data_IF_232506369935
#
_entry.id   IF_232506369935
#
_cell.length_a   1.000
_cell.length_b   1.000
_cell.length_c   1.000
_cell.angle_alpha   90.00
_cell.angle_beta   90.00
_cell.angle_gamma   90.00
#
_symmetry.space_group_name_H-M   'P 1'
#
loop_
_entity.id
_entity.type
_entity.pdbx_description
1 polymer ?
#
# COMPACT_ATOMS: atom_id res chain seq x y z
N UNK A 1 28.60 -20.48 -1.03
CA UNK A 1 27.44 -20.33 -2.43
C UNK A 1 27.99 -18.49 -2.14
N UNK A 2 28.09 -17.85 -3.46
CA UNK A 2 28.21 -16.10 -3.99
C UNK A 2 27.03 -15.88 -3.41
N UNK A 3 27.18 -14.98 -2.38
CA UNK A 3 25.85 -13.96 -2.43
C UNK A 3 25.32 -13.27 -3.66
N UNK A 4 24.81 -13.19 -4.80
CA UNK A 4 24.55 -12.55 -6.03
C UNK A 4 24.09 -11.51 -5.92
N UNK A 5 22.46 -11.48 -5.06
CA UNK A 5 21.77 -10.93 -4.77
C UNK A 5 22.69 -9.66 -3.75
N UNK A 6 22.25 -8.42 -4.61
CA UNK A 6 23.31 -7.25 -3.26
C UNK A 6 21.86 -6.43 -2.58
N UNK A 7 20.67 -6.46 -2.49
CA UNK A 7 19.80 -6.13 -2.11
C UNK A 7 19.46 -6.61 -1.42
N UNK A 8 18.91 -6.27 0.71
CA UNK A 8 17.97 -7.12 1.27
C UNK A 8 16.81 -6.90 0.58
N UNK A 9 16.27 -8.46 1.15
CA UNK A 9 15.01 -9.10 0.59
C UNK A 9 13.65 -9.09 1.67
N UNK A 10 12.65 -8.41 2.06
CA UNK A 10 11.67 -8.64 2.99
C UNK A 10 11.03 -9.64 2.02
N UNK A 11 10.52 -10.56 2.57
CA UNK A 11 9.27 -11.58 1.85
C UNK A 11 8.27 -10.87 2.68
N UNK A 12 7.08 -10.45 1.74
CA UNK A 12 5.37 -10.74 2.30
C UNK A 12 4.52 -11.93 2.49
N UNK A 13 5.39 -13.00 2.64
CA UNK A 13 4.50 -14.06 2.82
C UNK A 13 3.43 -14.46 3.92
N UNK A 14 2.42 -15.21 3.11
CA UNK A 14 0.82 -14.86 3.66
C UNK A 14 0.21 -13.57 3.33
N UNK A 15 1.17 -12.63 2.84
CA UNK A 15 0.48 -11.29 2.63
C UNK A 15 -0.55 -11.33 1.05
N UNK A 16 0.28 -11.67 0.29
CA UNK A 16 -0.66 -12.15 -0.99
C UNK A 16 -1.94 -11.60 -1.33
N UNK A 17 -2.55 -12.34 -0.71
CA UNK A 17 -3.94 -12.35 -0.94
C UNK A 17 -4.52 -10.93 -1.00
N UNK A 18 -3.87 -9.95 0.39
CA UNK A 18 -3.88 -8.49 0.27
C UNK A 18 -3.51 -8.09 -0.98
N UNK A 19 -2.83 -8.20 -1.64
CA UNK A 19 -2.16 -7.44 -2.75
C UNK A 19 -3.32 -7.72 -3.49
N UNK A 20 -3.83 -8.85 -3.91
CA UNK A 20 -4.35 -9.69 -5.24
C UNK A 20 -5.85 -8.92 -4.90
N UNK A 21 -6.45 -9.39 -3.25
CA UNK A 21 -7.84 -9.08 -3.70
C UNK A 21 -8.46 -7.50 -3.73
N UNK A 22 -6.98 -6.48 -3.38
CA UNK A 22 -7.48 -4.86 -3.20
C UNK A 22 -7.37 -4.34 -4.73
N UNK A 23 -6.36 -5.40 -5.49
CA UNK A 23 -6.12 -4.60 -7.21
C UNK A 23 -7.33 -5.12 -8.03
N UNK A 24 -7.82 -5.99 -7.72
CA UNK A 24 -8.86 -6.65 -8.38
C UNK A 24 -10.23 -6.40 -7.79
N UNK A 25 -10.17 -5.18 -7.07
CA UNK A 25 -11.32 -4.80 -6.34
C UNK A 25 -11.17 -2.82 -7.20
N UNK A 26 -9.90 -2.89 -7.34
CA UNK A 26 -9.45 -1.33 -7.63
C UNK A 26 -10.28 -0.85 -9.43
N UNK A 27 -10.91 0.47 -9.54
CA UNK A 27 -10.79 1.09 -10.92
C UNK A 27 -9.51 0.87 -11.77
N UNK A 28 -9.92 0.57 -13.51
CA UNK A 28 -9.00 0.60 -14.21
C UNK A 28 -8.30 2.10 -13.45
N UNK A 29 -7.13 2.32 -14.23
CA UNK A 29 -6.50 3.60 -13.66
C UNK A 29 -5.93 4.22 -12.55
N UNK A 30 -6.50 3.42 -11.69
CA UNK A 30 -6.16 3.63 -10.30
C UNK A 30 -4.69 3.72 -10.13
N UNK A 31 -4.07 4.46 -8.43
CA UNK A 31 -2.85 3.93 -8.52
C UNK A 31 -2.67 3.55 -7.31
N UNK A 32 -1.27 2.58 -7.56
CA UNK A 32 -1.29 2.01 -6.00
C UNK A 32 0.51 2.47 -5.50
N UNK A 33 0.55 2.57 -4.01
CA UNK A 33 1.81 2.56 -3.86
C UNK A 33 2.22 1.71 -2.38
N UNK A 34 2.89 1.37 -2.29
CA UNK A 34 3.48 0.37 -0.83
C UNK A 34 4.98 0.42 -0.52
N UNK A 35 4.72 -0.45 0.11
CA UNK A 35 6.37 -0.85 1.52
C UNK A 35 7.24 -1.57 0.35
N UNK A 36 8.56 -1.77 1.06
CA UNK A 36 9.37 -2.81 1.11
C UNK A 36 9.10 -4.28 1.08
N UNK A 37 7.54 -4.58 1.49
CA UNK A 37 7.55 -5.83 1.78
C UNK A 37 6.05 -6.68 0.60
N UNK A 38 6.20 -5.10 -0.12
CA UNK A 38 4.70 -5.51 -1.15
C UNK A 38 5.76 -6.12 -2.48
N UNK A 39 5.87 -7.25 -2.30
CA UNK A 39 6.56 -7.77 -3.82
C UNK A 39 5.69 -8.78 -4.97
N UNK A 40 4.34 -9.42 -3.89
CA UNK A 40 3.07 -9.08 -4.16
C UNK A 40 2.44 -8.34 -5.11
N UNK A 41 2.75 -6.87 -4.67
CA UNK A 41 2.15 -5.97 -5.09
C UNK A 41 2.38 -6.12 -6.55
N UNK A 42 3.73 -6.04 -7.08
CA UNK A 42 4.39 -5.49 -7.95
C UNK A 42 3.62 -6.37 -9.09
N UNK A 43 4.29 -7.51 -8.50
CA UNK A 43 3.73 -8.76 -9.50
C UNK A 43 2.25 -9.05 -9.80
N UNK A 44 1.59 -8.76 -8.99
CA UNK A 44 -0.28 -8.32 -8.93
C UNK A 44 -0.72 -7.37 -9.77
N UNK A 45 0.37 -6.12 -9.56
CA UNK A 45 -0.35 -5.01 -10.85
C UNK A 45 0.29 -5.34 -12.03
N UNK A 46 0.81 -6.60 -12.27
CA UNK A 46 1.43 -7.06 -13.76
C UNK A 46 3.03 -6.78 -14.05
N UNK A 47 3.73 -6.21 -13.16
CA UNK A 47 5.16 -6.50 -12.97
C UNK A 47 5.44 -7.51 -13.44
N UNK A 48 6.80 -7.41 -14.97
CA UNK A 48 7.16 -8.98 -15.22
C UNK A 48 8.42 -8.95 -14.30
N UNK A 49 8.11 -10.13 -13.93
CA UNK A 49 8.48 -11.64 -12.94
C UNK A 49 10.22 -11.24 -13.70
N UNK A 50 10.81 -11.34 -14.72
CA UNK A 50 11.86 -11.55 -15.19
C UNK A 50 12.99 -9.82 -14.26
N UNK A 51 11.69 -8.36 -14.94
CA UNK A 51 12.22 -7.14 -14.41
C UNK A 51 12.52 -7.38 -13.07
N UNK A 52 11.58 -8.22 -12.34
CA UNK A 52 11.78 -8.36 -10.86
C UNK A 52 12.98 -8.76 -10.67
N UNK A 53 13.22 -9.77 -11.38
CA UNK A 53 14.65 -10.80 -10.63
C UNK A 53 15.87 -9.70 -10.91
N UNK A 54 15.74 -9.49 -12.24
CA UNK A 54 16.64 -8.59 -13.03
C UNK A 54 16.70 -7.39 -11.63
N UNK A 55 15.97 -6.56 -11.23
CA UNK A 55 16.19 -5.88 -10.15
C UNK A 55 17.16 -5.99 -8.84
N UNK A 56 16.50 -7.34 -8.57
CA UNK A 56 17.24 -8.15 -7.21
C UNK A 56 18.32 -7.92 -7.29
N UNK A 57 18.91 -8.77 -8.81
CA UNK A 57 20.29 -9.08 -9.37
C UNK A 57 21.06 -7.64 -9.74
N UNK A 58 20.65 -6.88 -9.28
CA UNK A 58 21.43 -5.70 -9.56
C UNK A 58 21.43 -5.53 -11.18
N UNK A 59 20.84 -5.95 -12.19
CA UNK A 59 20.64 -5.91 -13.89
C UNK A 59 20.08 -5.05 -14.26
N UNK A 60 20.37 -3.94 -15.34
CA UNK A 60 19.98 -3.48 -15.95
C UNK A 60 18.59 -3.53 -16.88
N UNK A 61 17.96 -4.57 -17.04
CA UNK A 61 16.27 -4.80 -16.86
C UNK A 61 15.22 -4.26 -16.18
N UNK A 62 15.86 -4.33 -14.51
CA UNK A 62 15.14 -3.90 -13.98
C UNK A 62 14.37 -2.73 -13.77
N UNK A 63 12.90 -2.34 -13.52
CA UNK A 63 12.68 -1.00 -13.08
C UNK A 63 13.43 -0.11 -12.86
N UNK A 64 14.27 -0.24 -11.32
CA UNK A 64 14.82 0.43 -11.49
C UNK A 64 16.55 0.86 -12.33
N UNK A 65 16.88 0.16 -13.07
CA UNK A 65 18.04 -0.33 -13.46
C UNK A 65 18.90 -0.95 -12.86
N UNK A 66 18.37 -2.13 -11.92
CA UNK A 66 19.26 -2.45 -10.76
C UNK A 66 19.39 -1.81 -9.77
N UNK A 67 19.32 -0.68 -9.39
CA UNK A 67 19.33 0.48 -8.38
C UNK A 67 18.82 0.78 -7.80
N UNK A 68 17.34 0.40 -7.59
CA UNK A 68 16.31 0.42 -7.05
C UNK A 68 16.08 -0.32 -5.50
N UNK A 69 16.93 -2.13 -6.37
CA UNK A 69 16.65 -3.26 -5.28
C UNK A 69 15.44 -3.60 -4.98
N UNK A 70 15.09 -4.44 -3.82
CA UNK A 70 13.99 -4.91 -3.97
C UNK A 70 12.61 -4.22 -3.19
N UNK A 71 12.79 -2.97 -2.58
CA UNK A 71 12.36 -2.01 -1.03
C UNK A 71 11.89 -1.05 -2.54
N UNK A 72 12.37 -0.34 -3.29
CA UNK A 72 11.83 0.78 -4.15
C UNK A 72 11.58 0.19 -5.68
N UNK A 73 10.44 -0.42 -5.69
CA UNK A 73 9.74 -1.43 -7.19
C UNK A 73 8.81 0.06 -7.37
N UNK A 74 8.44 -0.03 -8.77
CA UNK A 74 7.42 0.97 -9.52
C UNK A 74 7.22 0.06 -10.53
N UNK A 75 6.31 0.51 -11.15
CA UNK A 75 5.70 -0.39 -12.25
C UNK A 75 4.48 0.82 -12.90
N UNK A 76 4.71 2.26 -13.25
CA UNK A 76 3.85 3.53 -13.79
C UNK A 76 2.63 2.55 -14.46
N UNK A 77 3.55 1.97 -16.01
CA UNK A 77 2.60 1.61 -16.66
C UNK A 77 1.46 0.43 -16.31
N UNK A 78 1.59 -0.34 -14.95
CA UNK A 78 0.71 -0.47 -14.46
C UNK A 78 -0.21 -0.45 -13.28
N UNK A 79 0.86 1.19 -12.91
CA UNK A 79 -0.21 1.60 -11.82
C UNK A 79 0.53 2.03 -10.22
N UNK A 80 1.62 0.90 -9.84
CA UNK A 80 2.26 1.00 -8.88
C UNK A 80 2.99 2.07 -9.31
N UNK A 81 2.82 3.26 -8.40
CA UNK A 81 4.29 4.71 -8.47
C UNK A 81 4.61 4.21 -7.55
N UNK A 82 5.00 3.51 -6.48
CA UNK A 82 6.45 3.52 -5.81
C UNK A 82 6.09 2.71 -4.82
N UNK A 83 7.13 1.53 -4.24
CA UNK A 83 7.67 1.32 -3.28
C UNK A 83 8.67 2.29 -1.99
N UNK A 84 8.55 1.85 -1.01
CA UNK A 84 10.06 2.35 -0.35
C UNK A 84 10.25 1.46 0.58
N UNK A 85 11.06 1.55 1.53
CA UNK A 85 12.19 1.29 2.34
C UNK A 85 11.47 1.89 3.34
N UNK A 86 11.45 3.21 3.58
CA UNK A 86 11.04 4.26 4.99
C UNK A 86 10.12 4.43 5.05
N UNK A 87 9.22 3.40 6.30
CA UNK A 87 8.55 3.92 6.41
C UNK A 87 7.19 4.63 6.84
N UNK A 88 5.81 4.81 6.63
CA UNK A 88 5.06 6.01 6.50
C UNK A 88 5.43 6.79 5.30
N UNK A 89 6.45 6.81 4.61
CA UNK A 89 6.79 7.75 3.41
C UNK A 89 5.85 7.57 2.09
N UNK A 90 5.34 6.37 2.14
CA UNK A 90 4.57 6.21 0.73
C UNK A 90 2.56 6.77 0.83
N UNK A 91 2.68 6.87 2.28
CA UNK A 91 0.98 7.66 2.87
C UNK A 91 1.19 8.71 2.33
N UNK A 92 2.03 9.80 2.63
CA UNK A 92 1.47 11.45 2.12
C UNK A 92 1.59 11.49 0.66
N UNK A 93 2.63 10.62 -0.01
CA UNK A 93 2.68 10.59 -1.26
C UNK A 93 1.46 10.12 -2.05
N UNK A 94 0.94 8.67 -1.74
CA UNK A 94 -0.43 8.16 -1.64
C UNK A 94 -2.02 9.30 -1.96
N UNK A 95 -1.59 10.22 -1.07
CA UNK A 95 -3.00 11.47 -0.75
C UNK A 95 -2.16 12.86 -1.26
N UNK A 96 -0.92 12.99 -1.49
CA UNK A 96 -0.60 13.86 -2.70
C UNK A 96 -0.97 13.56 -4.21
N UNK A 97 -1.12 12.26 -4.71
CA UNK A 97 -1.72 11.53 -5.50
C UNK A 97 -2.81 11.42 -5.97
N UNK A 98 -3.71 11.58 -4.97
CA UNK A 98 -4.97 11.23 -4.85
C UNK A 98 -5.62 13.15 -5.03
N UNK A 99 -4.91 13.80 -4.55
CA UNK A 99 -5.17 15.40 -4.32
C UNK A 99 -4.92 15.83 -5.88
N UNK A 100 -3.75 15.18 -6.25
CA UNK A 100 -3.63 15.83 -7.88
C UNK A 100 -4.41 15.20 -8.60
N UNK A 101 -5.18 14.20 -8.79
CA UNK A 101 -6.36 13.39 -8.85
C UNK A 101 -7.84 14.79 -9.13
N UNK A 102 -7.93 14.90 -7.81
CA UNK A 102 -9.27 15.66 -7.67
C UNK A 102 -9.17 16.78 -8.03
N UNK A 103 -8.08 17.49 -7.99
CA UNK A 103 -7.30 18.86 -9.03
C UNK A 103 -7.61 18.73 -9.94
N UNK A 104 -7.41 17.82 -11.39
CA UNK A 104 -7.54 17.46 -12.10
C UNK A 104 -9.33 17.21 -12.78
N UNK A 105 -9.91 16.82 -11.75
CA UNK A 105 -11.47 16.08 -12.05
C UNK A 105 -11.38 14.86 -12.21
N UNK A 106 -9.87 14.26 -12.06
CA UNK A 106 -10.07 12.65 -12.80
C UNK A 106 -11.01 12.20 -11.09
N UNK A 107 -11.51 10.79 -11.91
CA UNK A 107 -11.98 9.81 -10.70
C UNK A 107 -11.36 8.35 -10.33
N UNK A 108 -10.48 8.51 -10.14
CA UNK A 108 -9.38 7.48 -9.66
C UNK A 108 -9.20 7.69 -8.97
N UNK A 109 -9.21 6.23 -8.20
CA UNK A 109 -8.71 5.63 -6.54
C UNK A 109 -7.02 5.66 -6.55
N UNK A 110 -6.73 6.18 -5.39
CA UNK A 110 -5.46 6.15 -5.00
C UNK A 110 -5.71 4.72 -3.80
N UNK A 111 -4.78 3.91 -3.87
CA UNK A 111 -4.47 2.68 -2.89
C UNK A 111 -3.20 2.77 -1.81
N UNK A 112 -3.10 3.15 -1.15
CA UNK A 112 -1.76 2.60 -0.29
C UNK A 112 -1.95 1.43 0.81
N UNK A 113 -0.58 0.76 1.17
CA UNK A 113 -0.09 -0.28 1.40
C UNK A 113 0.64 -0.09 2.33
N UNK A 114 0.49 -0.32 3.48
CA UNK A 114 1.45 -0.19 4.55
C UNK A 114 1.26 -1.09 6.01
N UNK A 115 2.36 -1.47 6.59
CA UNK A 115 2.40 -2.11 7.93
C UNK A 115 1.87 -1.47 8.87
N UNK A 116 1.33 -2.40 9.88
CA UNK A 116 0.85 -1.67 11.27
C UNK A 116 1.65 -0.44 12.02
N UNK A 117 2.77 -0.47 11.93
CA UNK A 117 3.89 0.28 12.33
C UNK A 117 4.09 1.36 11.73
N UNK A 118 3.86 1.35 10.58
CA UNK A 118 3.50 2.89 9.89
C UNK A 118 2.39 3.63 10.45
N UNK A 119 1.74 3.30 11.84
CA UNK A 119 0.56 3.85 11.97
C UNK A 119 0.74 4.63 13.66
N UNK A 120 2.31 4.50 13.77
CA UNK A 120 2.84 4.76 14.84
C UNK A 120 3.68 6.02 14.26
N UNK A 121 3.73 6.33 13.22
CA UNK A 121 4.43 7.72 12.80
C UNK A 121 3.80 8.70 12.22
N UNK A 122 3.74 10.18 12.81
CA UNK A 122 2.88 10.99 12.94
C UNK A 122 2.12 11.20 11.37
N UNK A 123 3.13 11.31 10.59
CA UNK A 123 2.40 11.29 9.42
C UNK A 123 1.11 10.79 8.28
N UNK A 124 1.34 9.41 9.15
CA UNK A 124 -0.18 8.52 8.99
C UNK A 124 -1.45 9.49 8.99
N UNK A 125 -1.72 10.25 10.54
CA UNK A 125 -2.23 11.02 11.03
C UNK A 125 -2.46 12.35 9.89
N UNK A 126 -1.29 12.63 9.83
CA UNK A 126 -1.34 14.19 8.91
C UNK A 126 -2.22 13.42 7.87
N UNK A 127 -1.60 12.49 7.26
CA UNK A 127 -2.31 12.41 5.85
C UNK A 127 -3.39 11.94 5.94
N UNK A 128 -4.05 11.02 6.75
CA UNK A 128 -5.40 10.38 7.12
C UNK A 128 -6.15 11.92 7.31
N UNK A 129 -5.90 12.97 8.50
CA UNK A 129 -6.59 14.01 8.20
C UNK A 129 -6.94 14.65 7.04
N UNK A 130 -5.73 14.82 6.52
CA UNK A 130 -5.77 16.20 5.46
C UNK A 130 -6.65 15.10 3.79
N UNK A 131 -6.63 13.62 4.01
CA UNK A 131 -7.47 12.67 2.77
C UNK A 131 -9.18 13.09 3.23
N UNK A 132 -9.15 12.94 4.31
CA UNK A 132 -10.72 13.03 5.05
C UNK A 132 -11.28 14.56 5.19
N UNK A 133 -10.49 15.42 5.38
CA UNK A 133 -10.79 16.80 5.04
C UNK A 133 -11.26 17.47 3.97
N UNK A 134 -10.25 16.83 3.15
CA UNK A 134 -10.67 17.05 1.74
C UNK A 134 -11.52 16.24 0.84
N UNK A 135 -11.87 15.06 1.43
CA UNK A 135 -12.67 13.99 0.79
C UNK A 135 -11.76 13.10 -0.22
N UNK A 136 -10.73 12.92 -0.38
CA UNK A 136 -10.06 12.45 -1.20
C UNK A 136 -10.00 11.21 -1.72
N UNK A 137 -10.22 10.77 -2.65
CA UNK A 137 -10.31 9.00 -3.21
C UNK A 137 -8.82 7.94 -2.40
N UNK A 138 -9.07 8.07 -1.30
CA UNK A 138 -7.84 7.01 -0.88
C UNK A 138 -8.11 6.12 0.20
N UNK A 139 -7.59 4.63 -0.56
CA UNK A 139 -8.04 3.38 0.02
C UNK A 139 -6.78 2.89 1.08
N UNK A 140 -6.73 3.67 2.07
CA UNK A 140 -5.50 3.23 3.34
C UNK A 140 -5.69 1.51 3.59
N UNK A 141 -4.60 0.93 2.96
CA UNK A 141 -4.54 -0.52 3.21
C UNK A 141 -3.26 -1.01 4.66
N UNK A 142 -4.22 -1.34 5.63
CA UNK A 142 -3.04 -1.60 6.81
C UNK A 142 -2.81 -3.33 6.83
N UNK A 143 -1.70 -3.59 6.56
CA UNK A 143 -1.62 -4.91 6.80
C UNK A 143 -1.09 -5.20 7.98
N UNK A 144 -1.48 -5.44 8.60
CA UNK A 144 -1.71 -5.80 10.16
C UNK A 144 -1.37 -7.49 10.70
N UNK A 145 0.00 -7.18 10.80
CA UNK A 145 0.76 -8.86 11.64
C UNK A 145 1.11 -8.71 12.85
N UNK A 146 0.05 -7.53 13.59
CA UNK A 146 0.60 -7.48 15.00
C UNK A 146 1.94 -7.29 15.51
N UNK A 147 3.04 -7.22 14.87
CA UNK A 147 4.77 -6.61 14.83
C UNK A 147 5.08 -5.48 14.35
N UNK A 148 5.64 -4.88 14.85
CA UNK A 148 7.11 -4.09 13.55
C UNK A 148 8.23 -4.12 14.38
N UNK A 149 8.86 -4.65 13.27
CA UNK A 149 9.88 -5.54 13.88
C UNK A 149 10.00 -6.53 14.52
N UNK A 150 9.85 -7.05 15.92
CA UNK A 150 9.51 -7.68 16.92
C UNK A 150 9.12 -7.05 17.89
N UNK A 151 8.19 -5.98 17.96
CA UNK A 151 7.65 -5.75 19.12
C UNK A 151 5.94 -5.83 18.92
N UNK A 152 5.42 -6.49 19.47
CA UNK A 152 3.97 -6.47 19.58
C UNK A 152 3.02 -4.84 19.62
N UNK A 153 1.75 -5.58 18.65
CA UNK A 153 0.83 -4.31 18.90
C UNK A 153 0.64 -3.77 20.56
N UNK A 154 0.51 -4.34 21.18
CA UNK A 154 -0.07 -4.03 22.50
C UNK A 154 0.98 -3.13 23.38
N UNK A 155 2.70 -3.38 22.46
CA UNK A 155 3.08 -2.58 23.57
C UNK A 155 3.98 -1.17 22.54
N UNK A 156 2.87 -1.20 21.84
CA UNK A 156 3.23 -0.05 20.75
C UNK A 156 1.96 0.89 20.41
N UNK A 157 0.65 0.55 20.83
CA UNK A 157 -0.32 1.40 20.49
C UNK A 157 -1.51 1.32 21.71
N UNK A 158 -1.59 2.68 21.62
CA UNK A 158 -2.24 3.37 22.86
C UNK A 158 -4.12 3.17 22.72
N UNK A 159 -4.22 2.73 21.32
CA UNK A 159 -5.51 2.51 21.10
C UNK A 159 -6.14 1.21 21.01
N UNK A 160 -7.64 0.97 21.45
CA UNK A 160 -8.12 -0.06 21.09
C UNK A 160 -7.96 -1.02 19.92
N UNK A 161 -8.10 -0.02 19.24
CA UNK A 161 -8.80 -1.12 17.69
C UNK A 161 -8.60 0.35 16.25
N UNK A 162 -7.45 0.23 15.52
CA UNK A 162 -7.30 1.25 14.50
C UNK A 162 -8.74 1.20 13.92
N UNK A 163 -9.91 0.64 13.41
CA UNK A 163 -10.41 1.29 12.93
C UNK A 163 -11.90 1.85 13.62
N UNK A 164 -11.92 1.38 14.97
CA UNK A 164 -12.30 2.79 16.18
C UNK A 164 -11.83 4.11 15.57
N UNK A 165 -9.75 4.02 16.02
CA UNK A 165 -9.35 5.42 15.48
C UNK A 165 -9.35 6.70 15.09
N UNK A 166 -9.77 5.28 13.68
CA UNK A 166 -9.88 6.30 12.22
C UNK A 166 -11.54 6.77 12.48
N UNK A 167 -12.05 6.03 12.73
CA UNK A 167 -14.40 6.19 12.75
C UNK A 167 -13.85 7.99 13.36
N UNK A 168 -12.67 8.23 14.12
CA UNK A 168 -12.94 9.62 14.58
C UNK A 168 -12.89 10.79 13.19
N UNK A 169 -12.60 10.47 12.04
CA UNK A 169 -12.47 11.02 10.98
C UNK A 169 -13.54 11.10 10.13
N UNK A 170 -14.16 11.98 8.58
CA UNK A 170 -14.71 11.32 7.79
C UNK A 170 -14.53 10.52 7.15
N UNK A 171 -14.10 8.80 7.68
CA UNK A 171 -13.24 7.87 6.73
C UNK A 171 -14.44 6.52 7.21
N UNK A 172 -14.19 6.00 6.81
CA UNK A 172 -15.14 4.49 6.76
C UNK A 172 -14.08 3.61 7.29
N UNK A 173 -14.08 2.77 8.07
CA UNK A 173 -12.73 1.55 8.51
C UNK A 173 -13.67 -0.17 8.60
N UNK A 174 -12.61 -0.68 7.65
CA UNK A 174 -13.50 -1.97 8.08
C UNK A 174 -12.15 -3.36 8.25
N UNK A 175 -12.29 -4.20 9.05
CA UNK A 175 -10.99 -5.30 8.59
C UNK A 175 -11.78 -6.52 8.16
N UNK A 176 -10.41 -7.08 7.75
CA UNK A 176 -11.10 -8.74 7.69
C UNK A 176 -9.82 -9.85 7.57
N UNK A 177 -10.09 -11.11 7.26
CA UNK A 177 -9.16 -12.13 7.15
C UNK A 177 -7.99 -11.49 5.84
N UNK A 178 -6.89 -11.41 6.17
CA UNK A 178 -6.08 -10.94 4.97
C UNK A 178 -4.87 -12.28 4.46
N UNK A 179 -5.75 -13.34 4.71
CA UNK A 179 -5.52 -14.63 4.04
C UNK A 179 -6.29 -14.81 2.72
N UNK A 180 -7.16 -14.18 2.80
CA UNK A 180 -8.35 -14.98 2.16
C UNK A 180 -8.66 -13.50 1.27
N UNK A 181 -8.39 -13.92 -0.05
CA UNK A 181 -8.49 -13.31 -1.23
C UNK A 181 -9.86 -12.59 -2.23
N UNK A 182 -10.39 -13.84 -1.30
CA UNK A 182 -11.91 -13.19 -1.80
C UNK A 182 -12.38 -12.54 -1.02
N UNK A 183 -12.81 -12.64 0.53
CA UNK A 183 -12.79 -11.38 1.81
C UNK A 183 -11.94 -10.14 1.62
N UNK A 184 -11.13 -10.24 1.01
CA UNK A 184 -9.91 -8.68 0.70
C UNK A 184 -10.75 -8.10 -0.36
N UNK A 185 -11.26 -9.35 -1.54
CA UNK A 185 -11.81 -8.30 -2.83
C UNK A 185 -13.16 -7.72 -2.27
N UNK A 186 -13.64 -8.38 -1.45
CA UNK A 186 -14.93 -8.03 -1.56
C UNK A 186 -15.22 -6.75 -0.65
N UNK A 187 -14.68 -6.77 0.68
CA UNK A 187 -14.74 -5.52 1.71
C UNK A 187 -13.52 -4.70 0.63
N UNK A 188 -12.88 -4.39 0.22
CA UNK A 188 -12.30 -3.25 -0.77
C UNK A 188 -13.21 -2.85 -1.80
N UNK A 189 -13.66 -3.97 -2.66
CA UNK A 189 -14.93 -3.42 -3.50
C UNK A 189 -16.36 -2.30 -2.62
N UNK A 190 -16.44 -3.01 -1.48
CA UNK A 190 -17.21 -1.97 -0.91
C UNK A 190 -17.01 -0.84 -0.25
N UNK A 191 -15.07 -0.72 0.19
CA UNK A 191 -14.79 0.96 0.24
C UNK A 191 -14.91 1.46 -1.26
N UNK A 192 -14.22 0.77 -1.92
CA UNK A 192 -13.70 1.85 -3.16
C UNK A 192 -15.23 2.50 -3.81
N UNK A 193 -16.36 1.78 -3.24
CA UNK A 193 -17.38 2.31 -4.10
C UNK A 193 -17.95 3.50 -3.13
N UNK A 194 -17.75 3.48 -1.76
CA UNK A 194 -18.54 4.58 -1.37
C UNK A 194 -17.55 5.53 -1.34
N UNK A 195 -16.24 5.13 -1.30
CA UNK A 195 -14.97 5.84 -1.96
C UNK A 195 -15.29 6.76 -3.08
N UNK A 196 -15.80 6.43 -3.88
CA UNK A 196 -16.17 7.11 -5.49
C UNK A 196 -17.73 7.81 -5.24
N UNK A 197 -18.46 7.47 -4.55
CA UNK A 197 -19.37 7.81 -4.21
C UNK A 197 -19.01 9.71 -3.42
N UNK A 198 -19.09 9.10 -2.26
CA UNK A 198 -18.72 9.97 -0.72
C UNK A 198 -17.07 10.94 -1.35
N UNK A 199 -16.73 10.54 -1.69
CA UNK A 199 -14.90 11.15 -1.26
C UNK A 199 -14.74 10.45 0.57
N UNK A 200 -13.22 10.34 0.52
CA UNK A 200 -12.94 10.17 1.90
C UNK A 200 -12.34 8.77 2.51
#
# INVERSE_FOLDING_TARGET
MKDEMKTPVHMGVGGEAIAVGVLAALPEGSKTFGTYRNHSLFLAAGGSLEAFFAELYGRLPGPGKGKAGSMHLASPEHGLMATSAVVGTTVPLAVGAAFAEAYRGGDGVVAVFFGDGALEEGVFWESLNFASLKRLRVLFVCEDNGLAIHTPLKDRQGYRSITQAVSAFHCRGDAGDGADAVDVRSRAAALVSAIRREGG
#
